data_IF_072724330238
#
_entry.id   IF_072724330238
#
_cell.length_a   1.000
_cell.length_b   1.000
_cell.length_c   1.000
_cell.angle_alpha   90.00
_cell.angle_beta   90.00
_cell.angle_gamma   90.00
#
_symmetry.space_group_name_H-M   'P 1'
#
loop_
_entity.id
_entity.type
_entity.pdbx_description
1 polymer ?
#
# COMPACT_ATOMS: atom_id res chain seq x y z
N UNK A 1 36.66 37.65 -2.21
CA UNK A 1 36.50 36.36 -1.64
C UNK A 1 35.24 36.34 -1.10
N UNK A 2 33.90 36.07 -1.57
CA UNK A 2 32.74 36.04 -0.71
C UNK A 2 32.78 34.49 -0.61
N UNK A 3 32.14 33.78 0.64
CA UNK A 3 31.96 32.77 0.96
C UNK A 3 30.29 32.86 0.78
N UNK A 4 30.46 31.60 -0.09
CA UNK A 4 28.78 31.11 -0.33
C UNK A 4 28.74 29.96 0.67
N UNK A 5 27.64 30.35 1.84
CA UNK A 5 27.03 29.78 2.51
C UNK A 5 25.99 29.15 2.45
N UNK A 6 26.55 27.91 1.69
CA UNK A 6 25.05 26.76 1.16
C UNK A 6 24.49 26.59 2.90
N UNK A 7 23.51 27.40 2.82
CA UNK A 7 22.39 26.49 3.97
C UNK A 7 21.82 25.41 3.35
N UNK A 8 22.76 24.50 3.96
CA UNK A 8 21.78 23.18 3.94
C UNK A 8 20.23 23.33 4.48
N UNK A 9 19.57 23.76 3.98
CA UNK A 9 18.02 23.34 4.58
C UNK A 9 18.10 22.33 4.31
N UNK A 10 17.57 21.26 5.15
CA UNK A 10 17.09 20.03 5.58
C UNK A 10 15.76 20.62 4.80
N UNK A 11 14.92 19.99 3.64
CA UNK A 11 14.17 19.30 3.46
C UNK A 11 13.40 18.51 4.07
N UNK A 12 13.19 18.94 5.23
CA UNK A 12 12.34 18.20 6.21
C UNK A 12 10.80 17.85 4.96
N UNK A 13 11.32 16.99 4.39
CA UNK A 13 10.00 15.87 4.47
C UNK A 13 8.74 16.23 5.06
N UNK A 14 7.64 16.97 5.00
CA UNK A 14 6.81 17.18 5.17
C UNK A 14 5.99 15.79 5.34
N UNK A 15 6.39 15.48 6.37
CA UNK A 15 5.96 14.72 6.95
C UNK A 15 4.21 14.42 6.72
N UNK A 16 3.31 14.17 5.55
CA UNK A 16 2.19 13.98 5.72
C UNK A 16 1.32 13.47 6.61
N UNK A 17 1.18 13.38 7.36
CA UNK A 17 0.61 12.73 9.22
C UNK A 17 -0.62 12.24 8.65
N UNK A 18 -1.09 12.44 7.66
CA UNK A 18 -2.26 11.22 7.11
C UNK A 18 -2.08 10.15 6.43
N UNK A 19 -1.35 9.62 6.29
CA UNK A 19 -1.19 8.86 5.20
C UNK A 19 0.01 7.35 5.44
N UNK A 20 0.35 7.82 6.77
CA UNK A 20 1.57 6.35 7.61
C UNK A 20 0.49 5.88 7.87
N UNK A 21 -0.77 5.62 8.32
CA UNK A 21 -1.09 4.41 8.55
C UNK A 21 -1.43 2.88 7.17
N UNK A 22 -2.14 3.71 6.28
CA UNK A 22 -1.81 3.03 4.95
C UNK A 22 -0.97 2.60 4.20
N UNK A 23 0.38 3.72 4.51
CA UNK A 23 1.55 2.99 3.72
C UNK A 23 2.06 2.17 4.07
N UNK A 24 1.88 2.01 5.79
CA UNK A 24 2.55 0.42 6.47
C UNK A 24 1.49 -0.71 6.40
N UNK A 25 0.46 -0.06 6.08
CA UNK A 25 -0.37 -1.54 5.47
C UNK A 25 0.04 -2.37 4.00
N UNK A 26 0.29 -0.90 3.31
CA UNK A 26 0.21 -1.17 1.58
C UNK A 26 1.52 -2.18 1.95
N UNK A 27 2.61 -1.54 3.03
CA UNK A 27 3.96 -1.91 3.06
C UNK A 27 4.31 -3.45 3.40
N UNK A 28 3.16 -3.72 4.50
CA UNK A 28 2.87 -5.30 5.22
C UNK A 28 2.64 -6.27 4.10
N UNK A 29 1.74 -5.51 2.99
CA UNK A 29 1.44 -6.29 1.78
C UNK A 29 2.50 -6.80 1.03
N UNK A 30 3.58 -5.49 0.45
CA UNK A 30 4.94 -6.25 -0.17
C UNK A 30 5.64 -6.54 0.47
N UNK A 31 6.10 -6.59 1.76
CA UNK A 31 6.77 -7.87 2.31
C UNK A 31 6.54 -8.90 2.46
N UNK A 32 5.20 -8.89 2.48
CA UNK A 32 4.30 -10.42 2.56
C UNK A 32 4.71 -11.17 1.49
N UNK A 33 4.71 -10.46 0.53
CA UNK A 33 4.85 -10.61 -1.48
C UNK A 33 6.22 -11.10 -1.58
N UNK A 34 7.20 -10.11 -0.76
CA UNK A 34 8.88 -10.47 -1.35
C UNK A 34 8.73 -11.80 -0.30
N UNK A 35 8.37 -12.23 0.87
CA UNK A 35 8.61 -13.35 1.33
C UNK A 35 7.85 -14.58 0.55
N UNK A 36 7.14 -14.35 0.13
CA UNK A 36 6.59 -15.43 -1.29
C UNK A 36 7.38 -15.45 -2.40
N UNK A 37 8.54 -14.50 -2.88
CA UNK A 37 9.47 -14.42 -4.29
C UNK A 37 10.42 -15.57 -3.65
N UNK A 38 10.09 -16.57 -4.95
CA UNK A 38 11.14 -17.87 -5.08
C UNK A 38 12.66 -17.37 -4.88
N UNK A 39 12.61 -16.10 -5.03
CA UNK A 39 13.77 -15.24 -5.77
C UNK A 39 14.58 -14.59 -4.22
N UNK A 40 13.59 -14.88 -3.07
CA UNK A 40 14.19 -14.10 -1.62
C UNK A 40 15.27 -15.24 -1.06
N UNK A 41 15.96 -14.20 -0.58
CA UNK A 41 17.20 -15.24 0.38
C UNK A 41 16.48 -16.25 1.68
N UNK A 42 17.00 -17.38 1.64
CA UNK A 42 16.17 -18.63 2.30
C UNK A 42 15.97 -18.02 4.04
N UNK A 43 17.03 -17.21 4.59
CA UNK A 43 17.12 -16.90 5.52
C UNK A 43 15.73 -15.30 6.33
N UNK A 44 15.58 -14.88 4.77
CA UNK A 44 14.79 -13.73 4.75
C UNK A 44 13.10 -14.46 4.27
N UNK A 45 13.14 -15.70 3.51
CA UNK A 45 11.35 -15.95 3.14
C UNK A 45 11.06 -16.73 4.31
N UNK A 46 9.42 -16.72 3.95
CA UNK A 46 8.64 -17.01 4.84
C UNK A 46 8.48 -18.83 4.87
N UNK A 47 8.96 -19.14 5.80
CA UNK A 47 8.90 -20.69 6.30
C UNK A 47 7.30 -21.35 5.85
N UNK A 48 6.23 -20.31 5.53
CA UNK A 48 4.75 -20.59 5.67
C UNK A 48 4.03 -19.72 4.41
N UNK A 49 4.41 -20.16 3.19
CA UNK A 49 3.63 -19.71 2.36
C UNK A 49 2.32 -18.78 2.11
N UNK A 50 1.66 -20.27 3.12
CA UNK A 50 0.11 -19.69 3.14
C UNK A 50 -0.46 -18.90 4.42
N UNK A 51 0.61 -18.64 5.30
CA UNK A 51 0.35 -17.55 6.34
C UNK A 51 0.72 -16.49 5.40
N UNK A 52 2.25 -16.22 4.82
CA UNK A 52 2.46 -15.14 4.07
C UNK A 52 1.54 -14.51 2.95
N UNK A 53 0.80 -14.78 2.74
CA UNK A 53 -0.58 -14.12 1.97
C UNK A 53 -1.60 -14.16 2.59
N UNK A 54 -2.19 -14.64 3.47
CA UNK A 54 -2.44 -14.14 4.26
C UNK A 54 -2.22 -13.06 5.22
N UNK A 55 -1.10 -13.12 5.54
CA UNK A 55 -0.50 -11.50 6.11
C UNK A 55 -1.03 -10.56 4.82
N UNK A 56 -0.78 -10.65 3.68
CA UNK A 56 -0.83 -9.90 2.79
C UNK A 56 -2.41 -10.10 2.56
N UNK A 57 -3.30 -10.79 2.95
CA UNK A 57 -4.75 -10.38 2.50
C UNK A 57 -5.37 -9.78 3.64
N UNK A 58 -5.07 -9.80 5.15
CA UNK A 58 -5.50 -9.14 6.42
C UNK A 58 -5.15 -8.14 6.42
N UNK A 59 -3.90 -7.48 5.72
CA UNK A 59 -3.62 -5.70 5.88
C UNK A 59 -4.23 -5.38 4.35
N UNK A 60 -5.03 -5.97 3.42
CA UNK A 60 -5.87 -5.34 2.42
C UNK A 60 -7.44 -5.07 3.28
N UNK A 61 -7.73 -6.34 3.60
CA UNK A 61 -9.13 -6.44 4.45
C UNK A 61 -8.82 -4.90 5.12
N UNK A 62 -8.37 -5.17 6.13
CA UNK A 62 -8.09 -3.77 7.48
C UNK A 62 -8.04 -2.34 6.33
N UNK A 63 -7.41 -2.70 5.02
CA UNK A 63 -7.63 -0.92 4.64
C UNK A 63 -9.27 -1.34 4.05
N UNK A 64 -9.52 -1.88 3.35
CA UNK A 64 -10.78 -2.02 3.28
C UNK A 64 -11.73 -1.54 4.05
N UNK A 65 -11.54 -2.26 5.22
CA UNK A 65 -12.94 -1.75 6.07
C UNK A 65 -12.84 -0.41 6.56
N UNK A 66 -11.27 0.06 6.75
CA UNK A 66 -11.30 1.83 6.90
C UNK A 66 -11.97 2.07 5.61
N UNK A 67 -11.51 2.08 4.38
CA UNK A 67 -11.97 2.87 3.35
C UNK A 67 -13.77 3.12 3.34
N UNK A 68 -14.36 1.62 3.90
CA UNK A 68 -15.94 1.34 3.85
C UNK A 68 -16.23 2.11 5.07
N UNK A 69 -15.81 2.45 6.14
CA UNK A 69 -16.11 3.03 7.57
C UNK A 69 -16.56 4.36 7.43
N UNK A 70 -18.02 4.41 7.98
CA UNK A 70 -18.34 6.10 7.65
C UNK A 70 -18.01 6.69 8.69
N UNK A 71 -17.29 6.17 9.68
CA UNK A 71 -16.64 6.94 11.46
C UNK A 71 -15.83 7.24 11.12
N UNK A 72 -15.59 8.62 11.46
CA UNK A 72 -14.46 9.69 11.24
C UNK A 72 -12.98 8.64 11.29
N UNK A 73 -12.14 8.96 11.20
CA UNK A 73 -10.76 8.33 11.44
C UNK A 73 -9.77 9.33 11.06
N UNK A 74 -8.50 8.78 11.75
CA UNK A 74 -7.02 9.31 12.04
C UNK A 74 -6.45 8.64 10.33
N UNK A 75 -6.94 7.90 10.34
CA UNK A 75 -6.18 6.38 9.68
C UNK A 75 -6.38 6.88 8.07
N UNK A 76 -7.33 7.11 7.41
CA UNK A 76 -8.04 7.54 6.41
C UNK A 76 -8.66 8.56 5.58
N UNK A 77 -7.65 9.56 4.92
CA UNK A 77 -8.31 10.80 4.78
C UNK A 77 -9.56 10.49 4.20
N UNK A 78 -10.89 11.65 4.57
CA UNK A 78 -12.11 11.66 3.92
C UNK A 78 -12.26 11.69 2.38
N UNK A 79 -11.30 12.50 1.88
CA UNK A 79 -11.39 12.28 0.57
C UNK A 79 -10.90 10.43 -0.53
N UNK A 80 -10.19 10.34 0.13
CA UNK A 80 -9.82 8.85 -0.20
C UNK A 80 -11.09 7.89 0.57
N UNK A 81 -11.81 7.83 1.51
CA UNK A 81 -13.15 7.38 2.00
C UNK A 81 -14.38 7.41 0.90
N UNK A 82 -13.89 8.71 0.13
CA UNK A 82 -14.70 9.66 -0.94
C UNK A 82 -14.93 8.67 -2.33
N UNK A 83 -13.75 8.27 -2.22
CA UNK A 83 -12.64 7.91 -3.75
C UNK A 83 -13.13 6.57 -4.13
N UNK A 84 -14.48 6.93 -5.46
CA UNK A 84 -14.38 5.82 -6.73
C UNK A 84 -13.66 4.74 -6.73
N UNK A 85 -12.48 5.58 -7.07
CA UNK A 85 -10.80 4.86 -7.55
C UNK A 85 -10.19 4.29 -6.39
N UNK A 86 -10.28 4.73 -5.38
CA UNK A 86 -9.78 4.22 -4.09
C UNK A 86 -10.28 2.99 -3.77
N UNK A 87 -11.54 3.00 -3.50
CA UNK A 87 -12.60 1.83 -2.91
C UNK A 87 -12.39 1.11 -4.40
N UNK A 88 -12.14 1.08 -5.26
CA UNK A 88 -11.83 0.19 -6.75
C UNK A 88 -11.00 -0.81 -6.82
N UNK A 89 -9.79 0.14 -6.00
CA UNK A 89 -8.47 -0.07 -6.57
C UNK A 89 -7.99 -1.39 -5.43
N UNK A 90 -8.80 -0.69 -4.03
CA UNK A 90 -8.14 -1.84 -3.07
C UNK A 90 -9.32 -2.83 -3.16
N UNK A 91 -10.36 -2.78 -3.84
CA UNK A 91 -11.34 -3.80 -3.96
C UNK A 91 -10.33 -5.05 -5.19
N UNK A 92 -10.27 -4.72 -6.02
CA UNK A 92 -9.12 -5.76 -6.92
C UNK A 92 -8.07 -6.20 -6.03
N UNK A 93 -7.38 -5.45 -5.77
CA UNK A 93 -6.05 -5.98 -4.89
C UNK A 93 -6.34 -6.55 -3.53
N UNK A 94 -7.69 -7.05 -2.92
CA UNK A 94 -8.22 -7.67 -2.17
C UNK A 94 -8.47 -9.25 -2.87
N UNK A 95 -9.56 -9.01 -3.66
CA UNK A 95 -9.38 -10.27 -4.44
C UNK A 95 -8.79 -10.88 -5.17
N UNK A 96 -7.67 -10.22 -5.94
CA UNK A 96 -6.44 -10.75 -6.54
C UNK A 96 -5.20 -11.64 -5.10
N UNK A 97 -5.39 -11.32 -4.20
CA UNK A 97 -4.65 -11.77 -2.78
C UNK A 97 -5.16 -13.05 -2.40
N UNK A 98 -6.95 -12.85 -2.25
CA UNK A 98 -7.48 -13.63 -2.08
C UNK A 98 -7.80 -15.12 -2.79
N UNK A 99 -7.52 -14.53 -4.37
CA UNK A 99 -7.14 -15.79 -5.38
C UNK A 99 -6.01 -16.37 -5.46
N UNK A 100 -4.85 -15.62 -4.92
CA UNK A 100 -3.41 -16.34 -4.88
C UNK A 100 -3.31 -17.48 -3.90
N UNK A 101 -4.41 -16.88 -2.73
CA UNK A 101 -4.05 -17.59 -1.07
C UNK A 101 -5.15 -18.73 -1.70
N UNK A 102 -6.11 -18.77 -2.38
CA UNK A 102 -6.80 -20.20 -2.82
C UNK A 102 -5.64 -21.25 -3.87
N UNK A 103 -5.36 -20.46 -4.68
CA UNK A 103 -4.11 -21.38 -5.30
C UNK A 103 -3.17 -22.04 -4.47
N UNK A 104 -2.62 -21.34 -3.52
CA UNK A 104 -1.62 -21.69 -2.42
C UNK A 104 -2.19 -22.60 -1.15
N UNK A 105 -3.53 -22.49 -0.99
CA UNK A 105 -4.21 -23.90 -0.45
C UNK A 105 -4.20 -24.69 -1.39
N UNK A 106 -4.58 -24.85 -2.56
CA UNK A 106 -4.41 -26.04 -3.56
C UNK A 106 -3.00 -26.41 -3.84
N UNK A 107 -1.99 -26.11 -3.02
CA UNK A 107 -0.48 -26.66 -3.43
C UNK A 107 -0.14 -26.10 -4.54
N UNK A 108 -0.21 -24.98 -5.12
CA UNK A 108 0.86 -23.99 -6.32
C UNK A 108 1.07 -22.77 -5.45
N UNK A 109 2.51 -22.55 -5.59
CA UNK A 109 2.98 -22.04 -5.49
C UNK A 109 3.25 -20.69 -6.52
N UNK A 110 3.19 -19.02 -5.68
CA UNK A 110 3.10 -17.88 -6.82
C UNK A 110 4.39 -18.01 -7.24
N UNK A 111 3.91 -17.57 -8.76
CA UNK A 111 5.28 -17.77 -9.38
C UNK A 111 5.86 -16.17 -9.18
N UNK A 112 6.77 -16.04 -10.00
CA UNK A 112 7.68 -14.30 -9.55
C UNK A 112 7.22 -13.41 -10.50
N UNK A 113 6.49 -14.03 -11.64
CA UNK A 113 5.47 -12.79 -12.09
C UNK A 113 4.42 -12.63 -12.04
N UNK A 114 3.64 -13.27 -11.12
CA UNK A 114 2.21 -13.07 -10.73
C UNK A 114 2.89 -12.24 -9.20
N UNK A 115 3.64 -12.70 -8.27
CA UNK A 115 4.13 -11.38 -7.50
C UNK A 115 4.41 -10.25 -7.80
N UNK A 116 5.53 -10.17 -8.94
CA UNK A 116 5.81 -8.56 -9.42
C UNK A 116 4.05 -7.67 -9.90
N UNK A 117 3.64 -8.45 -10.71
CA UNK A 117 2.16 -8.15 -11.03
C UNK A 117 1.55 -7.23 -10.03
N UNK A 118 1.59 -8.06 -8.57
CA UNK A 118 0.77 -7.81 -7.58
C UNK A 118 1.50 -6.52 -6.86
N UNK A 119 3.06 -6.39 -6.63
CA UNK A 119 3.26 -5.69 -6.34
C UNK A 119 3.18 -4.51 -6.91
N UNK A 120 3.30 -4.72 -8.56
CA UNK A 120 2.76 -2.84 -9.28
C UNK A 120 1.31 -2.66 -8.73
N UNK A 121 0.20 -3.81 -8.50
CA UNK A 121 -1.15 -3.65 -8.29
C UNK A 121 -0.87 -2.56 -6.64
N UNK A 122 -0.25 -2.97 -6.00
CA UNK A 122 0.11 -2.29 -4.91
C UNK A 122 0.89 -0.96 -4.88
N UNK A 123 1.21 -0.71 -5.56
CA UNK A 123 2.39 0.50 -5.52
C UNK A 123 0.85 1.23 -6.24
N UNK A 124 -0.05 0.70 -7.44
CA UNK A 124 -1.22 1.83 -8.37
C UNK A 124 -2.27 2.05 -7.21
N UNK A 125 -2.22 0.81 -6.73
CA UNK A 125 -3.56 1.25 -5.09
C UNK A 125 -2.37 2.56 -4.31
N UNK A 126 -1.41 2.47 -3.75
CA UNK A 126 -0.58 3.45 -3.27
C UNK A 126 -0.95 4.88 -4.06
N UNK A 127 -0.35 4.98 -4.89
CA UNK A 127 -0.71 6.07 -5.94
C UNK A 127 -2.55 6.73 -6.63
N UNK A 128 -3.23 5.63 -6.84
CA UNK A 128 -4.48 6.15 -6.54
C UNK A 128 -4.98 7.04 -5.09
N UNK A 129 -4.21 6.35 -3.97
CA UNK A 129 -4.85 6.44 -2.72
C UNK A 129 -4.33 7.94 -2.81
N UNK A 130 -2.94 8.13 -2.76
CA UNK A 130 -2.21 9.31 -2.74
C UNK A 130 -2.87 10.51 -3.54
N UNK A 131 -3.19 10.07 -4.74
CA UNK A 131 -3.97 11.50 -5.77
C UNK A 131 -4.92 11.74 -5.15
N UNK A 132 -6.08 10.54 -4.42
CA UNK A 132 -7.15 11.04 -4.69
C UNK A 132 -6.99 11.98 -2.72
N UNK A 133 -6.12 12.00 -1.82
CA UNK A 133 -5.83 12.90 -0.75
C UNK A 133 -4.92 14.16 -0.97
N UNK A 134 -4.34 14.12 -2.65
CA UNK A 134 -3.59 15.44 -2.88
C UNK A 134 -4.86 16.41 -3.17
N UNK A 135 -6.00 15.97 -4.28
CA UNK A 135 -6.69 16.37 -4.82
C UNK A 135 -7.73 17.73 -4.21
N UNK A 136 -7.47 18.21 -2.67
CA UNK A 136 -7.34 19.96 -2.21
C UNK A 136 -6.76 20.28 -1.68
N UNK A 137 -5.21 19.80 -1.66
CA UNK A 137 -4.38 20.74 -1.98
C UNK A 137 -4.43 22.21 -2.48
N UNK A 138 -4.72 21.59 -3.93
CA UNK A 138 -4.73 22.53 -5.23
C UNK A 138 -5.84 23.55 -5.76
N UNK A 139 -7.10 23.43 -4.19
CA UNK A 139 -8.37 23.90 -4.37
C UNK A 139 -8.59 25.07 -3.61
N UNK A 140 -7.25 25.16 -2.97
CA UNK A 140 -6.98 26.45 -1.47
C UNK A 140 -6.35 27.53 -2.10
N UNK A 141 -6.09 27.45 -3.21
CA UNK A 141 -5.46 28.99 -4.01
C UNK A 141 -5.68 29.80 -5.02
N UNK A 142 -7.14 29.60 -4.68
CA UNK A 142 -8.51 30.58 -5.40
C UNK A 142 -8.95 30.68 -4.28
N UNK A 143 -8.78 31.86 -3.52
CA UNK A 143 -9.54 33.10 -2.55
C UNK A 143 -8.47 34.45 -2.39
#
# INVERSE_FOLDING_TARGET
>A
MCLLLIASGSTARADVEGFGWIDRRLDDIRQALYRLDPATPEDERGEYPLQEIQFAQTACELIRGEINTRKPSNRLPRDVKTSQSAHQAVLMLCIDLAQQKDRITRGYMMDRRDIRLMELQVQQTRDIMAFASSLKSSASWQD
#
